data_IF_151741570681
#
_entry.id   IF_151741570681
#
_cell.length_a   1.000
_cell.length_b   1.000
_cell.length_c   1.000
_cell.angle_alpha   90.00
_cell.angle_beta   90.00
_cell.angle_gamma   90.00
#
_symmetry.space_group_name_H-M   'P 1'
#
loop_
_entity.id
_entity.type
_entity.pdbx_description
1 polymer ?
#
# COMPACT_ATOMS: atom_id res chain seq x y z
N UNK A 1 -11.04 -33.54 -9.36
CA UNK A 1 -11.07 -32.62 -9.79
C UNK A 1 -11.75 -31.57 -8.34
N UNK A 2 -11.22 -30.22 -9.29
CA UNK A 2 -11.22 -28.94 -8.27
C UNK A 2 -13.08 -28.83 -8.12
N UNK A 3 -13.68 -28.88 -6.77
CA UNK A 3 -15.33 -27.98 -7.37
C UNK A 3 -15.15 -26.47 -7.92
N UNK A 4 -16.27 -26.30 -9.04
CA UNK A 4 -16.32 -25.22 -9.42
C UNK A 4 -17.39 -24.43 -8.64
N UNK A 5 -17.53 -23.01 -9.05
CA UNK A 5 -18.45 -22.11 -8.49
C UNK A 5 -19.83 -22.39 -8.38
N UNK A 6 -20.00 -23.06 -9.58
CA UNK A 6 -21.43 -23.81 -9.84
C UNK A 6 -21.88 -24.85 -8.94
N UNK A 7 -20.99 -25.37 -8.54
CA UNK A 7 -21.30 -26.51 -7.52
C UNK A 7 -21.85 -26.16 -6.06
N UNK A 8 -21.27 -24.73 -6.18
CA UNK A 8 -21.24 -24.42 -4.42
C UNK A 8 -23.10 -23.66 -4.58
N UNK A 9 -23.44 -23.77 -3.25
CA UNK A 9 -25.00 -23.11 -3.11
C UNK A 9 -24.90 -21.33 -3.43
N UNK A 10 -24.77 -21.11 -4.64
CA UNK A 10 -24.48 -19.84 -5.44
C UNK A 10 -26.11 -19.12 -5.60
N UNK A 11 -26.87 -17.96 -5.83
CA UNK A 11 -27.45 -17.74 -6.41
C UNK A 11 -27.17 -17.38 -7.88
N UNK A 12 -28.20 -17.86 -8.78
CA UNK A 12 -27.69 -18.01 -10.47
C UNK A 12 -26.67 -16.74 -11.20
N UNK A 13 -27.28 -15.17 -10.47
CA UNK A 13 -26.81 -13.98 -10.82
C UNK A 13 -25.26 -13.92 -10.39
N UNK A 14 -25.05 -14.40 -9.00
CA UNK A 14 -23.69 -14.41 -8.64
C UNK A 14 -22.67 -15.57 -9.41
N UNK A 15 -22.99 -16.64 -9.88
CA UNK A 15 -22.34 -17.30 -11.15
C UNK A 15 -22.40 -16.78 -12.21
N UNK A 16 -23.58 -16.16 -12.93
CA UNK A 16 -23.10 -15.58 -14.09
C UNK A 16 -22.42 -14.57 -13.76
N UNK A 17 -22.27 -13.37 -12.62
CA UNK A 17 -21.24 -12.78 -12.29
C UNK A 17 -19.65 -12.72 -12.64
N UNK A 18 -19.80 -14.15 -11.81
CA UNK A 18 -18.31 -14.59 -11.98
C UNK A 18 -17.83 -15.51 -13.06
N UNK A 19 -18.28 -15.72 -14.12
CA UNK A 19 -18.34 -16.43 -15.25
C UNK A 19 -18.25 -15.08 -16.10
N UNK A 20 -18.78 -14.01 -16.36
CA UNK A 20 -18.42 -13.19 -16.90
C UNK A 20 -17.01 -12.19 -16.78
N UNK A 21 -16.25 -12.44 -15.63
CA UNK A 21 -15.36 -11.96 -14.92
C UNK A 21 -14.01 -12.90 -15.12
N UNK A 22 -14.35 -14.10 -16.00
CA UNK A 22 -13.31 -15.50 -16.16
C UNK A 22 -13.08 -16.44 -15.30
N UNK A 23 -13.97 -16.13 -13.79
CA UNK A 23 -13.72 -17.02 -12.98
C UNK A 23 -14.56 -18.54 -12.53
N UNK A 24 -14.37 -19.25 -13.32
CA UNK A 24 -15.16 -20.69 -12.95
C UNK A 24 -14.55 -21.57 -11.79
N UNK A 25 -13.35 -21.34 -11.55
CA UNK A 25 -13.26 -22.61 -10.07
C UNK A 25 -12.78 -21.58 -9.33
N UNK A 26 -12.62 -22.15 -7.53
CA UNK A 26 -12.45 -21.67 -6.59
C UNK A 26 -10.97 -21.59 -6.65
N UNK A 27 -10.08 -20.54 -6.31
CA UNK A 27 -8.56 -20.65 -5.45
C UNK A 27 -8.75 -21.62 -4.54
N UNK A 28 -7.51 -21.79 -3.57
CA UNK A 28 -7.46 -22.82 -2.85
C UNK A 28 -7.84 -22.21 -1.23
N UNK A 29 -7.71 -20.76 -0.91
CA UNK A 29 -8.04 -20.13 -0.29
C UNK A 29 -9.78 -19.67 -0.12
N UNK A 30 -10.44 -19.94 -1.60
CA UNK A 30 -12.19 -19.95 -1.68
C UNK A 30 -12.38 -21.12 -1.50
N UNK A 31 -11.89 -22.26 -1.67
CA UNK A 31 -12.49 -23.31 -1.49
C UNK A 31 -12.42 -23.52 0.07
N UNK A 32 -11.28 -23.74 0.89
CA UNK A 32 -11.39 -23.61 2.28
C UNK A 32 -12.95 -22.87 3.07
N UNK A 33 -12.60 -21.64 2.41
CA UNK A 33 -13.70 -20.78 3.32
C UNK A 33 -15.31 -20.77 2.70
N UNK A 34 -15.27 -20.33 1.30
CA UNK A 34 -16.96 -20.61 1.41
C UNK A 34 -17.60 -21.35 1.43
N UNK A 35 -17.16 -22.99 2.02
CA UNK A 35 -18.13 -23.41 2.09
C UNK A 35 -18.43 -23.20 3.79
N UNK A 36 -17.97 -22.13 4.48
CA UNK A 36 -18.25 -21.86 6.05
C UNK A 36 -18.42 -20.39 6.28
N UNK A 37 -18.19 -19.29 5.48
CA UNK A 37 -18.70 -18.22 4.83
C UNK A 37 -19.64 -18.56 4.72
N UNK A 38 -20.43 -18.91 3.74
CA UNK A 38 -21.72 -19.39 3.56
C UNK A 38 -22.72 -20.03 4.36
N UNK A 39 -22.42 -20.59 5.41
CA UNK A 39 -23.02 -21.02 6.47
C UNK A 39 -22.94 -20.17 7.39
N UNK A 40 -22.86 -18.50 7.41
CA UNK A 40 -22.44 -17.99 8.62
C UNK A 40 -21.27 -17.91 9.63
N UNK A 41 -20.26 -19.25 9.25
CA UNK A 41 -19.68 -19.10 10.28
C UNK A 41 -18.55 -18.37 10.18
N UNK A 42 -18.10 -17.03 11.71
CA UNK A 42 -17.15 -16.38 11.99
C UNK A 42 -15.15 -17.18 11.13
N UNK A 43 -14.87 -16.86 10.25
CA UNK A 43 -13.71 -17.17 9.40
C UNK A 43 -12.27 -16.35 9.61
N UNK A 44 -11.23 -16.61 10.07
CA UNK A 44 -9.96 -16.37 9.97
C UNK A 44 -9.35 -17.04 8.71
N UNK A 45 -8.98 -16.42 8.04
CA UNK A 45 -8.07 -16.57 6.31
C UNK A 45 -7.05 -15.96 6.51
N UNK A 46 -6.37 -16.99 7.02
CA UNK A 46 -4.79 -16.36 6.34
C UNK A 46 -3.96 -17.00 5.13
N UNK A 47 -3.36 -15.83 4.11
CA UNK A 47 -3.35 -15.90 2.94
C UNK A 47 -2.77 -14.61 2.63
N UNK A 48 -1.46 -14.89 1.45
CA UNK A 48 -1.07 -13.39 1.15
C UNK A 48 -1.76 -12.62 0.18
N UNK A 49 -1.16 -11.68 -0.14
CA UNK A 49 -2.13 -10.61 -1.60
C UNK A 49 -2.22 -11.45 -2.32
N UNK A 50 -2.88 -11.21 -3.03
CA UNK A 50 -3.06 -12.02 -4.55
C UNK A 50 -3.10 -13.54 -4.47
N UNK A 51 -3.56 -13.94 -3.67
CA UNK A 51 -4.24 -15.52 -3.61
C UNK A 51 -6.10 -15.48 -3.76
N UNK A 52 -6.64 -14.48 -4.22
CA UNK A 52 -8.19 -14.32 -3.94
C UNK A 52 -8.48 -14.26 -3.30
N UNK A 53 -8.29 -13.51 -2.07
CA UNK A 53 -9.64 -13.12 -0.64
C UNK A 53 -10.28 -12.28 -0.79
N UNK A 54 -10.41 -11.51 -2.06
CA UNK A 54 -11.71 -10.45 -2.26
C UNK A 54 -12.75 -11.64 -2.63
N UNK A 55 -12.52 -12.36 -3.18
CA UNK A 55 -13.74 -13.24 -3.44
C UNK A 55 -14.03 -14.68 -2.70
N UNK A 56 -13.22 -15.06 -1.54
CA UNK A 56 -13.86 -15.39 -0.45
C UNK A 56 -14.56 -14.71 0.84
N UNK A 57 -14.02 -13.32 0.40
CA UNK A 57 -15.01 -12.79 1.59
C UNK A 57 -16.51 -12.18 0.70
N UNK A 58 -15.83 -11.55 -0.53
CA UNK A 58 -17.16 -10.79 -0.99
C UNK A 58 -18.37 -11.93 -1.47
N UNK A 59 -17.91 -12.98 -1.98
CA UNK A 59 -19.08 -13.77 -2.34
C UNK A 59 -20.05 -14.11 -1.21
N UNK A 60 -19.63 -14.48 -0.08
CA UNK A 60 -20.35 -14.74 1.19
C UNK A 60 -21.58 -13.70 1.33
N UNK A 61 -20.50 -12.60 1.39
CA UNK A 61 -21.31 -11.29 2.04
C UNK A 61 -22.45 -10.78 0.95
N UNK A 62 -22.25 -10.76 -0.66
CA UNK A 62 -22.88 -10.14 -2.21
C UNK A 62 -24.14 -11.59 -1.72
N UNK A 63 -24.07 -12.54 -1.00
CA UNK A 63 -24.96 -13.96 -1.32
C UNK A 63 -26.26 -13.88 -0.01
N UNK A 64 -25.56 -12.77 1.04
CA UNK A 64 -26.27 -12.50 2.29
C UNK A 64 -27.55 -10.78 2.09
N UNK A 65 -27.01 -10.09 1.76
CA UNK A 65 -27.71 -9.06 1.34
C UNK A 65 -28.75 -8.92 0.60
N UNK A 66 -29.94 -8.61 1.16
CA UNK A 66 -30.64 -8.55 1.03
C UNK A 66 -30.80 -7.49 -0.46
N UNK A 67 -31.33 -7.22 -1.75
CA UNK A 67 -30.53 -6.68 -2.42
C UNK A 67 -32.38 -5.56 -2.63
N UNK A 68 -32.52 -4.20 -3.45
CA UNK A 68 -33.39 -3.82 -3.56
C UNK A 68 -34.52 -4.52 -4.75
N UNK A 69 -33.46 -5.56 -5.74
CA UNK A 69 -34.07 -6.46 -6.07
C UNK A 69 -35.14 -8.03 -6.24
N UNK A 70 -34.31 -8.05 -4.88
CA UNK A 70 -35.00 -9.32 -4.43
C UNK A 70 -36.36 -9.15 -3.56
N UNK A 71 -37.45 -10.13 -3.19
CA UNK A 71 -38.42 -10.50 -2.97
C UNK A 71 -38.23 -9.90 -1.61
N UNK A 72 -37.55 -10.36 -0.76
CA UNK A 72 -37.29 -10.35 0.53
C UNK A 72 -37.28 -8.50 0.33
N UNK A 73 -36.90 -7.45 0.35
CA UNK A 73 -36.58 -6.02 -0.03
C UNK A 73 -38.03 -5.84 0.21
N UNK A 74 -39.17 -6.27 -0.14
CA UNK A 74 -40.59 -5.75 0.59
C UNK A 74 -40.93 -5.26 2.04
N UNK A 75 -40.34 -6.75 2.64
CA UNK A 75 -40.75 -7.06 4.17
C UNK A 75 -39.44 -6.24 4.61
N UNK A 76 -38.41 -5.65 4.33
CA UNK A 76 -36.96 -5.95 4.84
C UNK A 76 -36.97 -4.38 5.83
N UNK A 77 -36.66 -4.36 7.05
CA UNK A 77 -36.89 -3.16 8.05
C UNK A 77 -35.89 -1.90 7.66
N UNK A 78 -34.57 -2.57 7.69
CA UNK A 78 -33.48 -1.93 7.84
C UNK A 78 -33.25 -1.48 5.80
N UNK A 79 -34.05 -1.02 4.94
CA UNK A 79 -34.05 -0.89 3.60
C UNK A 79 -33.27 0.60 3.73
N UNK A 80 -32.37 0.72 2.67
CA UNK A 80 -30.82 1.75 2.49
C UNK A 80 -30.14 1.87 3.63
N UNK A 81 -29.70 1.17 4.64
CA UNK A 81 -28.98 1.10 5.48
C UNK A 81 -27.99 -0.09 5.26
N UNK A 82 -26.59 0.15 6.15
CA UNK A 82 -25.86 -0.65 5.44
C UNK A 82 -26.00 -2.36 6.32
N UNK A 83 -25.92 -3.21 5.43
CA UNK A 83 -26.08 -4.34 5.96
C UNK A 83 -24.65 -5.18 5.99
N UNK A 84 -23.83 -4.73 5.02
CA UNK A 84 -22.47 -5.10 5.07
C UNK A 84 -21.41 -4.49 5.75
N UNK A 85 -20.23 -4.05 6.23
CA UNK A 85 -18.95 -3.43 6.19
C UNK A 85 -18.06 -3.99 5.92
N UNK A 86 -16.72 -3.50 4.99
CA UNK A 86 -15.77 -4.07 5.05
C UNK A 86 -14.81 -3.33 5.24
N UNK A 87 -13.73 -3.68 6.28
CA UNK A 87 -12.90 -2.42 6.81
C UNK A 87 -11.52 -2.97 6.08
N UNK A 88 -10.66 -2.02 5.33
CA UNK A 88 -9.90 -2.38 5.08
C UNK A 88 -8.55 -1.26 5.38
N UNK A 89 -7.12 -1.17 5.25
CA UNK A 89 -6.25 -0.16 5.42
C UNK A 89 -6.01 1.09 5.21
N UNK A 90 -6.04 0.69 3.39
CA UNK A 90 -5.72 1.90 2.64
C UNK A 90 -6.99 2.50 1.47
N UNK A 91 -6.83 3.76 1.16
CA UNK A 91 -8.12 3.93 -0.03
C UNK A 91 -7.88 3.15 -1.11
N UNK A 92 -6.38 3.02 -1.74
CA UNK A 92 -6.06 2.16 -2.70
C UNK A 92 -6.92 0.79 -2.90
N UNK A 93 -6.81 0.15 -1.76
CA UNK A 93 -7.53 -0.60 -1.58
C UNK A 93 -9.02 -1.06 -1.35
N UNK A 94 -9.36 -0.07 -0.72
CA UNK A 94 -10.72 0.57 -0.86
C UNK A 94 -11.10 0.64 -1.98
N UNK A 95 -10.98 1.52 -2.59
CA UNK A 95 -11.41 1.41 -4.16
C UNK A 95 -11.37 0.71 -4.76
N UNK A 96 -10.04 -0.56 -4.73
CA UNK A 96 -10.40 -2.07 -5.41
C UNK A 96 -11.31 -2.51 -5.25
N UNK A 97 -11.58 -2.95 -3.47
CA UNK A 97 -12.34 -4.02 -2.81
C UNK A 97 -13.64 -3.45 -3.50
N UNK A 98 -14.10 -2.20 -3.82
CA UNK A 98 -15.13 -1.76 -3.96
C UNK A 98 -15.49 -2.12 -5.25
N UNK A 99 -14.82 -1.88 -6.26
CA UNK A 99 -15.00 -2.48 -7.58
C UNK A 99 -15.11 -3.35 -8.08
N UNK A 100 -14.47 -4.34 -7.47
CA UNK A 100 -14.25 -5.89 -7.43
C UNK A 100 -15.88 -6.44 -6.64
N UNK A 101 -16.50 -6.03 -5.63
CA UNK A 101 -17.89 -6.07 -5.25
C UNK A 101 -19.02 -5.95 -5.90
N UNK A 102 -18.54 -4.54 -6.69
CA UNK A 102 -19.71 -3.93 -7.46
C UNK A 102 -19.85 -4.90 -8.99
N UNK A 103 -18.53 -5.36 -9.21
CA UNK A 103 -18.46 -6.69 -10.61
C UNK A 103 -18.71 -7.35 -10.23
N UNK A 104 -18.70 -7.95 -8.70
CA UNK A 104 -19.81 -9.32 -8.81
C UNK A 104 -21.03 -9.15 -8.11
N UNK A 105 -21.42 -8.29 -7.85
CA UNK A 105 -22.91 -7.74 -7.21
C UNK A 105 -23.92 -6.92 -8.41
N UNK A 106 -23.06 -7.15 -9.57
CA UNK A 106 -23.86 -6.23 -11.28
C UNK A 106 -25.28 -6.95 -11.02
N UNK A 107 -25.68 -8.13 -11.15
CA UNK A 107 -26.72 -8.41 -11.60
C UNK A 107 -27.76 -8.17 -10.18
N UNK A 108 -27.25 -8.22 -9.44
CA UNK A 108 -28.26 -8.33 -8.43
C UNK A 108 -28.70 -6.87 -7.67
N UNK A 109 -28.39 -5.69 -8.36
CA UNK A 109 -28.99 -4.13 -7.33
C UNK A 109 -28.56 -3.96 -6.38
N UNK A 110 -27.17 -4.47 -5.96
CA UNK A 110 -26.76 -4.33 -4.52
C UNK A 110 -25.62 -2.94 -5.04
N UNK A 111 -26.29 -1.63 -3.61
CA UNK A 111 -25.68 -1.00 -3.83
C UNK A 111 -24.23 -0.76 -2.88
N UNK A 112 -22.94 -0.29 -3.73
CA UNK A 112 -21.69 -0.01 -2.54
C UNK A 112 -21.38 1.28 -2.79
N UNK A 113 -20.70 1.50 -1.48
CA UNK A 113 -19.71 2.92 -1.59
C UNK A 113 -18.38 2.68 -0.70
N UNK A 114 -17.51 3.35 -1.44
CA UNK A 114 -16.18 3.48 -0.92
C UNK A 114 -15.87 4.16 0.19
N UNK A 115 -15.52 4.28 1.03
CA UNK A 115 -15.65 5.04 2.24
C UNK A 115 -14.15 5.52 2.67
N UNK A 116 -13.44 6.29 2.76
CA UNK A 116 -12.13 6.90 2.99
C UNK A 116 -11.87 8.48 3.15
N UNK A 117 -10.27 8.25 4.08
CA UNK A 117 -10.04 9.77 3.57
C UNK A 117 -9.37 10.32 2.42
N UNK A 118 -8.98 11.72 2.89
CA UNK A 118 -8.03 12.60 1.51
C UNK A 118 -9.50 12.92 0.65
N UNK A 119 -10.39 12.31 0.52
CA UNK A 119 -11.28 13.33 -0.14
C UNK A 119 -12.55 13.89 0.56
N UNK A 120 -13.53 14.67 -0.29
CA UNK A 120 -14.19 15.39 0.72
C UNK A 120 -15.50 14.62 0.87
N UNK A 121 -16.10 14.56 2.06
CA UNK A 121 -17.33 14.25 3.04
C UNK A 121 -18.39 14.26 2.25
N UNK A 122 -19.04 15.29 1.54
CA UNK A 122 -20.04 15.82 0.62
C UNK A 122 -20.40 14.25 -0.02
N UNK A 123 -19.88 13.86 -0.87
CA UNK A 123 -20.12 12.72 -2.24
C UNK A 123 -20.18 11.48 -1.36
N UNK A 124 -19.80 11.07 -0.01
CA UNK A 124 -20.18 10.00 0.58
C UNK A 124 -21.12 9.88 1.55
N UNK A 125 -21.18 11.23 2.17
CA UNK A 125 -22.29 11.46 2.74
C UNK A 125 -23.65 11.08 2.00
N UNK A 126 -24.07 11.89 0.64
CA UNK A 126 -24.86 11.75 -0.65
C UNK A 126 -25.23 10.41 -1.03
N UNK A 127 -23.94 9.59 -0.81
CA UNK A 127 -24.17 8.12 -1.47
C UNK A 127 -25.26 7.06 -0.40
N UNK A 128 -24.63 7.59 1.12
CA UNK A 128 -25.00 6.69 2.07
C UNK A 128 -26.36 7.40 2.52
N UNK A 129 -26.92 8.56 1.85
CA UNK A 129 -28.11 9.11 2.45
C UNK A 129 -28.79 8.46 1.24
N UNK A 130 -28.44 8.27 0.19
CA UNK A 130 -29.50 7.69 -0.98
C UNK A 130 -29.69 5.89 -0.62
N UNK A 131 -28.88 5.27 0.40
CA UNK A 131 -28.97 4.49 0.29
C UNK A 131 -28.14 3.34 -0.36
N UNK A 132 -27.61 2.48 0.94
CA UNK A 132 -26.33 1.48 0.16
C UNK A 132 -26.35 0.39 0.95
N UNK A 133 -26.47 -0.71 0.85
CA UNK A 133 -26.29 -2.06 1.23
C UNK A 133 -24.82 -2.58 1.72
N UNK A 134 -23.80 -2.14 0.95
CA UNK A 134 -22.22 -2.47 1.20
C UNK A 134 -21.56 -1.03 1.49
N UNK A 135 -20.58 -1.30 2.32
CA UNK A 135 -20.08 -0.11 3.12
C UNK A 135 -18.63 -0.58 2.79
N UNK A 136 -17.62 -0.21 1.88
CA UNK A 136 -15.95 -0.62 1.92
C UNK A 136 -15.18 0.85 2.67
N UNK A 137 -14.62 0.52 3.67
CA UNK A 137 -13.74 1.85 4.37
C UNK A 137 -12.46 1.78 4.97
N UNK A 138 -11.64 2.87 4.94
CA UNK A 138 -10.64 2.34 5.93
C UNK A 138 -10.93 3.11 7.28
N UNK A 139 -10.57 2.82 8.51
CA UNK A 139 -11.00 2.80 9.79
C UNK A 139 -11.29 4.12 10.46
N UNK A 140 -10.28 5.55 10.03
CA UNK A 140 -10.40 6.95 10.72
C UNK A 140 -12.23 7.10 10.00
N UNK A 141 -11.74 6.66 8.71
CA UNK A 141 -13.05 7.87 7.79
C UNK A 141 -14.54 7.28 8.17
N UNK A 142 -14.59 6.15 8.23
CA UNK A 142 -15.51 5.35 8.95
C UNK A 142 -16.19 5.82 10.40
N UNK A 143 -15.25 5.33 10.99
CA UNK A 143 -15.77 5.98 12.57
C UNK A 143 -15.70 7.97 12.60
N UNK A 144 -15.56 8.37 11.65
CA UNK A 144 -16.08 10.15 11.50
C UNK A 144 -17.23 10.31 10.81
N UNK A 145 -17.51 9.72 9.77
CA UNK A 145 -18.93 9.34 9.11
C UNK A 145 -19.76 9.00 10.35
N UNK A 146 -19.88 7.53 11.27
CA UNK A 146 -20.02 6.87 12.24
C UNK A 146 -20.80 8.14 13.33
N UNK A 147 -19.70 8.82 13.48
CA UNK A 147 -19.97 10.01 14.92
C UNK A 147 -20.62 10.79 14.67
N UNK A 148 -20.65 11.59 13.16
CA UNK A 148 -21.70 12.46 12.39
C UNK A 148 -22.67 11.68 12.19
N UNK A 149 -23.40 10.74 12.81
CA UNK A 149 -24.59 9.71 12.41
C UNK A 149 -24.93 9.88 10.90
N UNK A 150 -23.89 9.63 10.23
CA UNK A 150 -24.33 9.18 8.93
C UNK A 150 -24.00 8.34 8.55
N UNK A 151 -22.98 7.63 8.96
CA UNK A 151 -23.35 5.73 8.75
C UNK A 151 -23.68 5.50 10.28
N UNK A 152 -24.45 4.52 9.65
CA UNK A 152 -25.80 3.63 10.99
C UNK A 152 -24.89 2.04 10.82
N UNK A 153 -23.91 2.47 12.04
CA UNK A 153 -23.18 1.08 12.22
C UNK A 153 -23.78 -0.15 12.81
N UNK A 154 -24.90 -0.09 13.97
CA UNK A 154 -25.59 -0.69 14.11
C UNK A 154 -26.74 -1.73 13.49
N UNK A 155 -26.76 -1.46 12.64
CA UNK A 155 -27.78 -2.42 10.91
C UNK A 155 -26.37 -3.18 10.66
N UNK A 156 -25.25 -3.15 10.92
CA UNK A 156 -24.23 -3.94 10.35
C UNK A 156 -24.34 -5.12 10.52
N UNK A 157 -24.79 -6.65 9.56
CA UNK A 157 -24.76 -7.83 10.18
C UNK A 157 -23.29 -8.88 9.57
N UNK A 158 -23.04 -7.83 8.67
CA UNK A 158 -21.55 -8.69 8.51
C UNK A 158 -20.15 -7.81 8.29
N UNK A 159 -19.10 -8.25 9.03
CA UNK A 159 -18.32 -7.41 8.71
C UNK A 159 -16.79 -8.52 8.62
N UNK A 160 -16.48 -7.67 7.80
CA UNK A 160 -15.19 -8.18 6.74
C UNK A 160 -14.03 -7.06 7.84
N UNK A 161 -13.01 -7.60 8.15
CA UNK A 161 -11.12 -6.82 8.01
C UNK A 161 -10.60 -7.34 7.22
N UNK A 162 -10.01 -7.17 5.87
CA UNK A 162 -8.69 -7.12 5.11
C UNK A 162 -7.96 -6.46 4.91
N UNK A 163 -6.30 -7.74 5.29
CA UNK A 163 -5.31 -7.11 5.22
C UNK A 163 -5.41 -5.95 7.13
N UNK A 164 -5.49 -7.18 8.08
CA UNK A 164 -5.95 -7.03 9.48
C UNK A 164 -4.33 -6.60 10.12
N UNK A 165 -3.49 -7.77 9.58
CA UNK A 165 -1.72 -7.39 9.93
C UNK A 165 -1.45 -5.90 9.41
N UNK A 166 -1.97 -5.34 8.32
CA UNK A 166 -1.78 -4.10 7.58
C UNK A 166 -2.09 -3.10 8.60
N UNK A 167 -3.36 -3.42 9.09
CA UNK A 167 -4.04 -2.11 10.18
C UNK A 167 -3.20 -1.82 11.32
N UNK A 168 -2.58 -2.89 11.58
CA UNK A 168 -1.64 -3.02 13.08
C UNK A 168 -0.52 -2.38 12.40
N UNK A 169 -0.17 -2.58 11.59
CA UNK A 169 0.98 -1.78 11.09
C UNK A 169 0.89 -0.54 11.12
N UNK A 170 -0.20 0.15 10.30
CA UNK A 170 -0.82 1.46 10.33
C UNK A 170 -0.74 2.43 11.85
N UNK A 171 -1.07 1.14 13.06
CA UNK A 171 -1.57 1.92 14.50
C UNK A 171 -3.44 2.15 14.37
N UNK A 172 -4.35 1.35 13.70
CA UNK A 172 -4.97 1.34 13.24
C UNK A 172 -6.06 0.38 14.39
N UNK A 173 -5.42 0.03 15.18
CA UNK A 173 -6.06 -1.14 15.41
C UNK A 173 -6.97 -0.35 16.55
N UNK A 174 -6.89 0.33 17.55
CA UNK A 174 -7.56 1.01 18.23
C UNK A 174 -8.87 1.72 17.92
N UNK A 175 -8.92 1.99 16.51
CA UNK A 175 -9.79 2.04 15.70
C UNK A 175 -10.63 0.90 15.47
N UNK A 176 -10.03 0.12 14.44
CA UNK A 176 -11.09 -1.57 14.67
C UNK A 176 -11.57 -1.86 15.80
N UNK A 177 -11.16 -1.84 16.53
CA UNK A 177 -11.34 -2.05 17.54
C UNK A 177 -12.89 -1.14 18.15
N UNK A 178 -12.70 -0.16 17.45
CA UNK A 178 -14.40 0.84 18.51
C UNK A 178 -15.07 0.33 17.30
N UNK A 179 -14.90 0.10 15.80
CA UNK A 179 -15.89 0.00 14.90
C UNK A 179 -16.48 -1.72 15.17
N UNK A 180 -15.95 -2.66 15.39
CA UNK A 180 -16.33 -4.10 15.91
C UNK A 180 -17.06 -3.60 17.36
N UNK A 181 -16.79 -2.67 18.55
CA UNK A 181 -17.61 -2.44 19.61
C UNK A 181 -19.23 -1.86 18.96
N UNK A 182 -19.04 -1.09 17.81
CA UNK A 182 -20.51 -0.30 17.36
C UNK A 182 -21.02 -1.00 16.35
N UNK A 183 -20.86 -2.22 16.22
CA UNK A 183 -21.52 -3.06 15.54
C UNK A 183 -22.01 -4.17 16.17
N UNK A 184 -22.71 -3.88 17.38
CA UNK A 184 -23.59 -5.17 17.83
C UNK A 184 -24.29 -5.96 17.81
N UNK A 185 -24.67 -5.82 16.69
CA UNK A 185 -26.10 -7.13 15.81
C UNK A 185 -25.30 -7.68 14.88
N UNK A 186 -24.03 -7.40 14.82
CA UNK A 186 -23.07 -8.59 13.34
C UNK A 186 -23.57 -10.13 13.81
N UNK A 187 -24.04 -10.63 12.93
CA UNK A 187 -23.78 -12.47 12.66
C UNK A 187 -22.61 -12.86 12.27
N UNK A 188 -21.89 -12.16 11.86
CA UNK A 188 -20.46 -12.87 11.10
C UNK A 188 -19.55 -12.20 10.77
N UNK A 189 -18.24 -11.97 11.59
CA UNK A 189 -17.06 -11.72 11.64
C UNK A 189 -15.73 -12.62 10.31
N UNK A 190 -15.64 -12.18 9.54
CA UNK A 190 -14.32 -12.50 8.35
C UNK A 190 -13.29 -11.91 8.72
N UNK A 191 -12.31 -12.47 9.18
CA UNK A 191 -10.85 -11.36 9.25
C UNK A 191 -10.02 -12.44 8.21
N UNK A 192 -9.03 -11.51 7.52
CA UNK A 192 -8.22 -11.39 6.59
C UNK A 192 -6.90 -11.17 6.55
N UNK A 193 -6.02 -11.76 6.82
CA UNK A 193 -4.31 -11.22 6.86
C UNK A 193 -3.65 -12.34 6.80
N UNK A 194 -2.51 -11.84 5.81
CA UNK A 194 -0.96 -12.66 5.74
C UNK A 194 -0.46 -13.26 6.72
N UNK A 195 0.41 -12.49 8.21
CA UNK A 195 0.54 -12.75 9.35
C UNK A 195 -0.83 -12.55 10.35
N UNK A 196 -0.17 -13.61 11.47
CA UNK A 196 -1.42 -13.74 12.56
C UNK A 196 -0.57 -12.99 14.07
N UNK A 197 -0.07 -11.96 13.92
CA UNK A 197 0.74 -11.73 15.45
C UNK A 197 -0.43 -11.15 16.52
N UNK A 198 0.46 -11.57 17.66
CA UNK A 198 -0.47 -11.81 18.70
C UNK A 198 -1.44 -10.51 19.18
N UNK A 199 -1.72 -9.66 18.40
CA UNK A 199 -2.55 -8.46 18.71
C UNK A 199 -3.72 -8.76 18.01
N UNK A 200 -3.61 -9.58 16.46
CA UNK A 200 -4.55 -9.79 15.61
C UNK A 200 -5.48 -10.90 16.51
N UNK A 201 -4.88 -11.64 17.11
CA UNK A 201 -4.94 -13.21 17.62
C UNK A 201 -5.82 -12.54 18.79
N UNK A 202 -5.32 -11.74 19.77
CA UNK A 202 -6.03 -11.23 20.75
C UNK A 202 -7.69 -10.50 20.12
N UNK A 203 -7.78 -9.83 19.09
CA UNK A 203 -8.55 -9.10 18.86
C UNK A 203 -9.94 -10.05 18.11
N UNK A 204 -8.82 -11.27 17.69
CA UNK A 204 -9.76 -12.27 16.93
C UNK A 204 -10.52 -12.84 18.33
N UNK A 205 -9.88 -13.22 19.07
CA UNK A 205 -10.04 -13.78 20.39
C UNK A 205 -11.45 -13.34 21.00
N UNK A 206 -11.80 -11.85 21.32
CA UNK A 206 -12.50 -10.50 21.87
C UNK A 206 -13.99 -10.63 20.87
N UNK A 207 -13.77 -10.57 19.65
CA UNK A 207 -14.27 -10.06 18.59
C UNK A 207 -15.31 -11.24 17.33
N UNK A 208 -15.10 -12.27 17.81
CA UNK A 208 -15.18 -13.42 16.96
C UNK A 208 -15.87 -14.34 17.67
N UNK A 209 -17.10 -15.04 17.00
CA UNK A 209 -17.26 -16.29 17.78
C UNK A 209 -17.02 -17.66 16.81
N UNK A 210 -16.24 -18.44 18.20
CA UNK A 210 -15.36 -19.85 17.20
C UNK A 210 -15.00 -19.72 15.86
N UNK A 211 -14.10 -18.80 15.39
CA UNK A 211 -14.09 -18.63 13.86
C UNK A 211 -12.94 -19.78 13.94
N UNK A 212 -13.38 -20.51 12.82
CA UNK A 212 -12.47 -21.25 12.27
C UNK A 212 -10.77 -20.31 11.59
N UNK A 213 -9.99 -21.11 11.81
CA UNK A 213 -8.70 -20.54 11.12
C UNK A 213 -8.27 -21.14 10.17
N UNK A 214 -8.47 -20.74 8.89
CA UNK A 214 -7.95 -21.21 7.27
C UNK A 214 -6.81 -20.85 7.62
N UNK A 215 -5.88 -21.29 7.27
CA UNK A 215 -4.42 -21.26 6.48
C UNK A 215 -4.16 -22.20 5.37
N UNK A 216 -3.56 -21.08 3.92
CA UNK A 216 -3.08 -22.01 2.84
C UNK A 216 -2.03 -21.89 3.32
N UNK A 217 -1.36 -23.00 2.32
CA UNK A 217 0.16 -24.13 2.40
C UNK A 217 1.01 -23.10 2.12
N UNK A 218 0.34 -22.04 1.13
CA UNK A 218 1.46 -20.83 0.10
C UNK A 218 1.56 -19.73 1.64
N UNK A 219 1.15 -19.76 2.30
CA UNK A 219 1.66 -18.79 3.77
C UNK A 219 3.12 -19.54 4.34
N UNK A 220 3.60 -20.56 4.32
CA UNK A 220 4.28 -21.32 4.37
C UNK A 220 5.66 -20.67 4.10
N UNK A 221 5.76 -20.26 2.72
CA UNK A 221 6.51 -20.39 1.15
C UNK A 221 7.01 -18.85 1.46
N UNK A 222 7.42 -18.08 2.57
CA UNK A 222 7.87 -16.78 2.17
C UNK A 222 9.37 -17.51 1.83
N UNK A 223 10.04 -18.38 2.12
CA UNK A 223 10.89 -19.38 1.41
C UNK A 223 10.91 -19.08 -0.02
N UNK A 224 9.59 -19.46 -0.55
CA UNK A 224 9.38 -19.85 -1.96
C UNK A 224 8.81 -18.86 -3.09
N UNK A 225 8.59 -17.66 -2.90
CA UNK A 225 8.29 -16.51 -2.79
C UNK A 225 10.00 -15.79 -2.99
N UNK A 226 10.71 -15.59 -1.92
CA UNK A 226 12.05 -15.77 -1.93
C UNK A 226 13.15 -16.45 -3.06
N UNK A 227 12.75 -17.74 -3.11
CA UNK A 227 13.23 -18.32 -3.72
C UNK A 227 13.20 -17.82 -5.44
N UNK A 228 11.71 -17.57 -6.27
CA UNK A 228 11.51 -17.13 -7.10
C UNK A 228 12.07 -15.58 -7.57
N UNK A 229 12.55 -14.81 -6.43
CA UNK A 229 12.65 -13.17 -7.03
C UNK A 229 14.64 -13.66 -7.14
N UNK A 230 15.33 -13.57 -8.00
CA UNK A 230 16.67 -12.88 -7.77
C UNK A 230 17.45 -12.13 -7.41
N UNK A 231 17.77 -11.78 -6.06
CA UNK A 231 18.01 -10.70 -5.45
C UNK A 231 19.23 -10.53 -5.22
N UNK A 232 19.72 -8.71 -5.53
CA UNK A 232 20.45 -8.51 -5.59
C UNK A 232 20.99 -7.44 -4.75
N UNK A 233 22.21 -7.49 -4.19
CA UNK A 233 22.14 -6.63 -2.71
C UNK A 233 23.58 -5.90 -3.05
N UNK A 234 23.91 -4.44 -3.03
CA UNK A 234 24.91 -4.15 -3.22
C UNK A 234 25.02 -2.61 -2.49
N UNK A 235 26.68 -2.57 -1.96
CA UNK A 235 26.66 -1.77 -0.99
C UNK A 235 27.21 -0.14 -1.41
N UNK A 236 26.23 0.57 -1.66
CA UNK A 236 26.11 2.06 -2.36
C UNK A 236 26.51 3.08 -1.65
N UNK A 237 27.39 3.96 -2.19
CA UNK A 237 27.40 5.33 -2.06
C UNK A 237 26.68 6.09 -2.07
N UNK A 238 25.87 6.84 -1.26
CA UNK A 238 24.80 7.75 -1.08
C UNK A 238 24.50 8.53 -2.42
N UNK A 239 25.63 9.38 -2.73
CA UNK A 239 26.08 10.36 -3.81
C UNK A 239 25.66 9.72 -5.21
N UNK A 240 25.96 8.29 -5.14
CA UNK A 240 26.01 7.14 -6.70
C UNK A 240 24.71 6.48 -6.60
N UNK A 241 23.85 6.35 -5.63
CA UNK A 241 22.51 5.98 -5.88
C UNK A 241 21.86 5.81 -6.99
N UNK A 242 21.51 7.17 -7.39
CA UNK A 242 20.59 7.67 -8.61
C UNK A 242 21.55 7.57 -9.81
N UNK A 243 23.03 7.56 -9.82
CA UNK A 243 23.31 7.03 -11.20
C UNK A 243 23.45 5.49 -11.47
N UNK A 244 23.68 4.98 -10.60
CA UNK A 244 23.08 3.67 -10.92
C UNK A 244 22.31 2.87 -10.52
N UNK A 245 21.01 3.61 -10.33
CA UNK A 245 19.76 3.47 -10.72
C UNK A 245 19.18 3.45 -11.63
N UNK A 246 19.49 4.62 -12.52
CA UNK A 246 19.47 5.05 -13.41
C UNK A 246 19.67 4.19 -14.88
N UNK A 247 21.29 3.50 -14.26
CA UNK A 247 21.60 2.15 -15.06
C UNK A 247 21.14 1.25 -14.99
N UNK A 248 20.48 0.67 -14.00
CA UNK A 248 19.65 -0.52 -13.86
C UNK A 248 18.29 -0.27 -14.49
N UNK A 249 17.71 0.80 -14.71
CA UNK A 249 16.80 1.16 -15.36
C UNK A 249 16.61 1.53 -16.60
N UNK A 250 18.12 0.81 -17.70
CA UNK A 250 18.08 0.85 -19.53
C UNK A 250 18.30 -0.68 -18.98
N UNK A 251 18.76 -1.40 -18.31
CA UNK A 251 18.91 -3.10 -17.87
C UNK A 251 17.90 -3.75 -19.69
N UNK A 252 18.65 -4.38 -20.52
CA UNK A 252 17.63 -5.22 -20.82
C UNK A 252 16.67 -5.59 -20.46
N UNK A 253 15.86 -6.14 -21.15
CA UNK A 253 14.60 -6.99 -20.45
C UNK A 253 13.46 -6.18 -19.15
N UNK A 254 13.98 -4.90 -18.94
CA UNK A 254 13.80 -4.77 -17.49
C UNK A 254 12.21 -4.00 -18.47
N UNK A 255 11.08 -4.40 -17.31
CA UNK A 255 9.73 -3.78 -17.96
C UNK A 255 9.35 -3.20 -16.51
N UNK A 256 7.83 -3.26 -16.49
CA UNK A 256 7.41 -2.18 -14.76
C UNK A 256 8.52 -2.18 -13.82
N UNK A 257 9.13 -1.12 -13.10
CA UNK A 257 9.76 -1.19 -12.11
C UNK A 257 9.72 -0.56 -10.73
N UNK A 258 9.31 -0.96 -9.60
CA UNK A 258 8.82 -0.11 -8.68
C UNK A 258 10.30 0.40 -7.71
N UNK A 259 10.51 1.45 -7.11
CA UNK A 259 11.52 1.56 -6.32
C UNK A 259 11.03 2.53 -5.61
N UNK A 260 11.22 1.57 -3.94
CA UNK A 260 11.30 2.27 -2.74
C UNK A 260 12.13 2.86 -2.34
N UNK A 261 11.83 4.01 -1.70
CA UNK A 261 12.38 5.06 -0.96
C UNK A 261 11.90 5.09 1.36
N UNK A 262 12.63 5.36 1.86
CA UNK A 262 12.06 5.63 2.64
C UNK A 262 11.46 6.27 3.25
N UNK A 263 11.41 7.82 2.79
CA UNK A 263 11.00 9.01 3.06
C UNK A 263 10.31 9.57 2.13
N UNK A 264 8.97 10.07 2.22
CA UNK A 264 8.30 10.91 1.24
C UNK A 264 9.09 11.83 -0.16
N UNK A 265 10.16 12.91 0.79
CA UNK A 265 11.24 13.87 0.34
C UNK A 265 12.12 13.00 -0.69
N UNK A 266 12.58 11.92 -0.24
CA UNK A 266 13.45 10.92 -0.71
C UNK A 266 12.74 10.66 -2.32
N UNK A 267 11.37 9.89 -1.93
CA UNK A 267 10.78 9.49 -3.34
C UNK A 267 10.42 10.74 -4.17
N UNK A 268 10.30 11.56 -3.42
CA UNK A 268 9.79 13.11 -4.58
C UNK A 268 10.75 13.19 -5.60
N UNK A 269 12.37 13.48 -4.49
CA UNK A 269 13.26 13.76 -5.20
C UNK A 269 13.93 12.89 -6.14
N UNK A 270 13.48 11.49 -5.75
CA UNK A 270 14.44 10.07 -6.74
C UNK A 270 13.72 10.19 -8.18
N UNK A 271 12.01 10.44 -8.07
CA UNK A 271 11.45 10.62 -9.92
C UNK A 271 11.62 11.70 -10.32
N UNK A 272 11.84 13.11 -9.57
CA UNK A 272 12.23 14.07 -10.42
C UNK A 272 13.67 14.21 -10.93
N UNK A 273 14.63 13.59 -10.44
CA UNK A 273 15.93 12.92 -10.87
C UNK A 273 15.75 11.79 -12.18
N UNK A 274 14.73 10.78 -11.91
CA UNK A 274 14.70 10.61 -12.95
C UNK A 274 14.08 11.12 -14.11
N UNK A 275 12.82 11.62 -13.92
CA UNK A 275 12.01 12.31 -15.09
C UNK A 275 13.32 13.30 -15.88
N UNK A 276 14.04 14.17 -15.05
CA UNK A 276 15.14 14.91 -15.74
C UNK A 276 16.07 14.54 -16.45
N UNK A 277 16.36 12.96 -16.24
CA UNK A 277 17.18 11.72 -17.27
C UNK A 277 16.59 11.69 -18.17
N UNK A 278 15.46 11.62 -18.54
CA UNK A 278 14.26 11.42 -19.16
C UNK A 278 12.93 9.71 -18.94
N UNK A 279 13.59 9.65 -18.12
CA UNK A 279 12.53 8.14 -17.84
C UNK A 279 11.36 8.63 -17.48
N UNK A 280 10.13 7.59 -17.95
CA UNK A 280 8.86 7.71 -17.64
C UNK A 280 9.04 7.47 -16.04
N UNK A 281 9.64 8.59 -15.27
CA UNK A 281 8.80 8.07 -13.66
C UNK A 281 7.56 8.88 -12.77
N UNK A 282 6.82 8.26 -12.34
CA UNK A 282 6.18 8.67 -11.14
C UNK A 282 6.65 8.50 -9.43
N UNK A 283 6.17 9.83 -8.70
CA UNK A 283 6.15 9.11 -7.22
C UNK A 283 4.75 9.39 -6.78
N UNK A 284 4.86 8.13 -5.28
CA UNK A 284 3.64 8.28 -4.78
C UNK A 284 4.25 7.76 -3.09
N UNK A 285 3.80 9.03 -2.55
CA UNK A 285 3.81 9.32 -1.16
C UNK A 285 2.86 9.84 -0.37
N UNK A 286 2.68 10.07 0.75
CA UNK A 286 1.34 10.20 1.66
C UNK A 286 1.35 12.00 1.08
N UNK A 287 2.44 12.51 1.04
CA UNK A 287 2.20 14.24 0.80
C UNK A 287 1.06 14.73 -0.47
N UNK A 288 1.35 13.75 -1.28
CA UNK A 288 0.68 13.41 -2.76
C UNK A 288 -0.88 13.73 -2.28
N UNK A 289 -1.88 14.42 -3.07
CA UNK A 289 -3.16 14.29 -3.23
C UNK A 289 -3.70 13.41 -3.68
N UNK A 290 -4.95 12.67 -3.32
CA UNK A 290 -5.31 11.63 -3.52
C UNK A 290 -5.45 11.64 -5.12
N UNK A 291 -6.15 12.60 -5.81
CA UNK A 291 -6.28 12.27 -7.60
C UNK A 291 -4.88 12.68 -8.05
N UNK A 292 -3.67 13.22 -7.55
CA UNK A 292 -2.65 12.93 -8.03
C UNK A 292 -2.09 11.03 -8.08
N UNK A 293 -1.99 10.43 -6.85
CA UNK A 293 -2.05 9.57 -6.52
C UNK A 293 -2.66 8.57 -7.39
N UNK A 294 -4.10 8.81 -7.31
CA UNK A 294 -4.82 7.44 -8.17
C UNK A 294 -4.35 8.07 -10.25
N UNK A 295 -3.81 9.25 -10.11
CA UNK A 295 -3.12 9.25 -11.99
C UNK A 295 -2.06 8.59 -12.13
N UNK A 296 -1.56 8.46 -11.13
CA UNK A 296 0.07 8.23 -10.81
C UNK A 296 0.39 6.64 -11.32
N UNK A 297 -1.29 6.32 -10.73
CA UNK A 297 -1.22 4.50 -10.59
C UNK A 297 -2.09 4.36 -11.75
N UNK A 298 -2.43 4.87 -12.36
CA UNK A 298 -3.48 5.09 -13.64
C UNK A 298 -2.52 5.06 -14.81
N UNK A 299 -1.99 6.21 -14.99
CA UNK A 299 -0.35 6.39 -15.56
C UNK A 299 0.81 4.61 -15.84
N UNK A 300 0.72 4.76 -14.63
CA UNK A 300 1.71 3.22 -14.43
C UNK A 300 1.05 2.20 -14.99
N UNK A 301 -0.60 1.78 -14.61
CA UNK A 301 -1.00 0.75 -14.58
C UNK A 301 -1.39 0.98 -16.57
N UNK A 302 -1.15 1.44 -16.99
CA UNK A 302 -1.83 1.92 -18.07
C UNK A 302 -0.15 2.41 -19.39
N UNK A 303 0.64 2.05 -18.82
CA UNK A 303 2.07 1.71 -19.46
C UNK A 303 2.67 2.98 -19.66
N UNK A 304 1.84 4.72 -19.59
CA UNK A 304 2.60 5.63 -19.65
C UNK A 304 4.12 5.82 -18.79
N UNK A 305 3.46 5.29 -17.39
CA UNK A 305 5.12 5.76 -16.81
C UNK A 305 5.71 4.45 -16.62
N UNK A 306 6.57 3.69 -16.56
CA UNK A 306 7.15 2.55 -16.47
C UNK A 306 7.77 2.46 -14.95
N UNK A 307 8.32 3.86 -14.36
CA UNK A 307 8.74 3.55 -12.75
C UNK A 307 8.13 4.07 -11.88
N UNK A 308 7.54 3.27 -10.98
CA UNK A 308 7.03 4.09 -9.85
C UNK A 308 8.15 3.90 -8.71
N UNK A 309 8.28 5.74 -7.76
CA UNK A 309 8.88 5.36 -7.03
C UNK A 309 8.09 5.87 -5.60
N UNK A 310 8.36 4.97 -4.82
CA UNK A 310 7.08 5.17 -3.62
C UNK A 310 7.67 4.79 -2.01
N UNK A 311 7.14 5.25 -1.09
CA UNK A 311 7.43 4.91 0.22
C UNK A 311 6.10 4.02 0.00
N UNK A 312 6.88 3.12 1.78
CA UNK A 312 6.08 1.50 1.99
C UNK A 312 4.68 2.09 2.38
N UNK A 313 4.61 2.69 3.07
CA UNK A 313 3.34 3.05 3.32
C UNK A 313 2.06 3.58 1.97
N UNK A 314 2.90 4.02 1.01
CA UNK A 314 2.24 4.81 -0.15
C UNK A 314 1.64 3.15 -1.42
N UNK A 315 2.90 1.66 -1.23
CA UNK A 315 2.93 1.56 -2.16
C UNK A 315 1.68 0.16 -1.49
N UNK A 316 1.91 0.19 -0.10
CA UNK A 316 0.50 -0.58 0.89
C UNK A 316 -0.77 -0.52 -0.11
N UNK A 317 -1.28 -1.92 -0.62
CA UNK A 317 -2.74 -1.81 -0.84
C UNK A 317 -2.55 -1.68 -2.22
N UNK A 318 -1.46 -1.31 -2.79
CA UNK A 318 -0.92 -1.45 -4.72
C UNK A 318 -1.39 -2.70 -5.02
N UNK A 319 -2.38 -2.90 -5.59
CA UNK A 319 -2.31 -4.11 -6.49
C UNK A 319 -1.85 -4.08 -8.16
N UNK A 320 -1.00 -4.46 -8.62
CA UNK A 320 -0.32 -4.23 -9.90
C UNK A 320 0.27 -5.24 -10.31
N UNK A 321 0.10 -6.15 -11.41
CA UNK A 321 0.75 -7.43 -12.00
C UNK A 321 1.59 -6.70 -12.88
N UNK A 322 2.53 -7.53 -13.19
CA UNK A 322 3.78 -7.41 -14.34
C UNK A 322 4.65 -6.59 -13.80
N UNK A 323 5.19 -6.31 -12.66
CA UNK A 323 6.48 -5.77 -11.84
C UNK A 323 7.25 -6.94 -12.19
N UNK A 324 8.04 -6.28 -12.83
CA UNK A 324 9.78 -7.07 -13.27
C UNK A 324 10.93 -7.16 -12.44
N UNK A 325 10.70 -5.65 -12.03
CA UNK A 325 11.80 -5.09 -10.74
C UNK A 325 11.69 -4.27 -9.45
N UNK A 326 12.27 -4.83 -9.16
CA UNK A 326 11.97 -4.05 -7.31
C UNK A 326 13.02 -3.53 -7.08
N UNK A 327 13.41 -2.17 -6.48
CA UNK A 327 14.59 -1.53 -6.35
C UNK A 327 14.49 -1.09 -4.81
N UNK A 328 15.19 -1.06 -4.29
CA UNK A 328 15.08 -0.84 -2.68
C UNK A 328 16.51 -0.03 -2.89
N UNK A 329 15.96 1.10 -2.76
CA UNK A 329 16.74 2.22 -3.35
C UNK A 329 17.40 2.90 -1.35
N UNK A 330 16.89 2.83 -0.35
CA UNK A 330 17.66 2.69 0.35
C UNK A 330 16.91 1.28 1.37
N UNK A 331 17.75 0.88 2.26
CA UNK A 331 17.71 -0.44 3.10
C UNK A 331 16.46 -0.58 3.53
N UNK A 332 15.60 -2.13 3.19
CA UNK A 332 14.37 -1.46 4.49
C UNK A 332 14.76 -1.92 5.94
N UNK A 333 13.52 -1.38 6.66
CA UNK A 333 13.97 -1.04 8.51
C UNK A 333 14.04 -2.23 9.21
N UNK A 334 13.26 -3.51 8.23
CA UNK A 334 13.26 -4.64 9.49
C UNK A 334 13.03 -6.38 7.63
N UNK A 335 12.79 -7.18 8.22
CA UNK A 335 12.65 -8.66 7.43
C UNK A 335 11.80 -8.28 6.50
N UNK A 336 9.82 -8.21 7.48
CA UNK A 336 8.49 -8.27 7.10
C UNK A 336 8.83 -6.73 5.72
N UNK A 337 9.44 -5.83 5.83
CA UNK A 337 9.31 -4.67 5.01
C UNK A 337 10.42 -5.30 3.75
N UNK A 338 11.54 -5.57 3.92
CA UNK A 338 12.25 -6.02 2.74
C UNK A 338 11.27 -7.67 2.02
N UNK A 339 10.97 -8.41 2.48
CA UNK A 339 9.50 -9.38 1.71
C UNK A 339 8.47 -8.60 1.42
N UNK A 340 7.48 -8.10 1.77
CA UNK A 340 6.65 -6.96 1.19
C UNK A 340 6.88 -6.39 0.46
N UNK A 341 7.98 -5.66 0.07
CA UNK A 341 9.18 -5.03 -1.07
C UNK A 341 9.17 -5.63 -2.32
N UNK A 342 9.51 -7.12 -1.80
CA UNK A 342 10.41 -8.04 -3.21
C UNK A 342 9.30 -8.33 -3.81
N UNK A 343 8.11 -9.05 -2.40
CA UNK A 343 6.59 -9.17 -3.01
C UNK A 343 6.07 -8.70 -3.88
N UNK A 344 6.51 -7.53 -4.55
CA UNK A 344 5.74 -6.69 -5.56
C UNK A 344 6.02 -7.38 -7.06
N UNK A 345 7.09 -7.72 -6.93
CA UNK A 345 7.19 -8.74 -8.05
C UNK A 345 7.37 -9.97 -8.18
N UNK A 346 7.59 -11.29 -9.33
CA UNK A 346 7.48 -12.48 -9.15
C UNK A 346 5.70 -13.09 -8.52
N UNK A 347 4.88 -12.09 -8.93
CA UNK A 347 3.79 -12.65 -8.88
C UNK A 347 2.62 -13.62 -10.05
N UNK A 348 2.14 -14.46 -9.61
CA UNK A 348 1.24 -15.92 -10.19
C UNK A 348 2.22 -16.11 -11.07
N UNK A 349 3.57 -16.80 -10.83
CA UNK A 349 4.20 -17.86 -11.26
C UNK A 349 5.43 -17.32 -11.99
N UNK A 350 5.25 -15.90 -12.44
CA UNK A 350 6.82 -15.22 -12.88
C UNK A 350 7.82 -15.09 -12.24
N UNK A 351 8.74 -14.93 -12.76
CA UNK A 351 10.23 -14.52 -12.26
C UNK A 351 10.08 -12.98 -12.07
N UNK A 352 11.13 -12.21 -10.97
CA UNK A 352 10.93 -11.07 -10.39
C UNK A 352 12.95 -10.98 -10.21
N UNK A 353 13.37 -9.33 -10.38
CA UNK A 353 14.60 -9.16 -10.22
C UNK A 353 14.16 -8.13 -9.07
N UNK A 354 14.95 -8.42 -7.75
CA UNK A 354 15.04 -7.22 -6.69
C UNK A 354 16.32 -7.03 -6.74
N UNK A 355 16.62 -5.70 -6.79
CA UNK A 355 18.02 -4.97 -6.10
C UNK A 355 17.73 -4.46 -4.91
N UNK A 356 19.21 -3.98 -4.16
CA UNK A 356 18.59 -3.58 -3.03
C UNK A 356 20.09 -2.48 -2.12
N UNK A 357 20.36 -1.96 -2.69
CA UNK A 357 21.04 -0.57 -2.13
C UNK A 357 21.65 -0.51 -0.81
N UNK A 358 22.48 -0.90 -0.43
CA UNK A 358 22.93 -0.47 1.06
C UNK A 358 23.88 0.50 1.00
N UNK A 359 23.52 1.30 1.99
CA UNK A 359 24.91 2.43 2.77
C UNK A 359 25.30 1.87 3.54
N UNK A 360 26.40 1.98 4.14
CA UNK A 360 27.80 1.82 4.96
C UNK A 360 27.44 2.10 6.51
N UNK A 361 26.17 2.96 6.60
CA UNK A 361 25.15 2.74 7.76
C UNK A 361 24.47 2.28 8.24
N UNK A 362 23.96 1.53 6.38
CA UNK A 362 22.84 0.50 6.91
C UNK A 362 23.36 -0.78 7.01
N UNK A 363 24.49 -1.63 7.15
CA UNK A 363 25.02 -2.47 6.91
C UNK A 363 24.37 -3.20 8.27
N UNK A 364 24.13 -2.80 9.60
CA UNK A 364 24.18 -3.45 10.34
C UNK A 364 22.56 -3.94 10.44
N UNK A 365 21.76 -3.04 9.89
CA UNK A 365 20.38 -3.26 9.57
C UNK A 365 20.22 -4.60 8.87
N UNK A 366 21.20 -4.52 7.55
CA UNK A 366 21.39 -5.45 6.25
C UNK A 366 21.30 -6.62 6.95
N UNK A 367 22.45 -6.91 7.85
CA UNK A 367 22.80 -8.11 8.68
C UNK A 367 22.20 -8.44 9.25
N UNK A 368 20.80 -7.83 9.94
CA UNK A 368 20.00 -8.28 10.80
C UNK A 368 18.85 -9.13 10.22
N UNK A 369 18.28 -8.35 8.53
CA UNK A 369 17.70 -8.79 7.73
C UNK A 369 17.99 -10.09 6.96
N UNK A 370 19.07 -10.20 6.87
CA UNK A 370 19.83 -11.58 6.14
C UNK A 370 20.16 -12.33 6.82
N UNK A 371 19.98 -12.37 8.42
CA UNK A 371 20.39 -13.39 9.09
C UNK A 371 19.15 -13.88 9.69
N UNK A 372 17.95 -12.88 9.47
CA UNK A 372 17.02 -13.72 9.46
C UNK A 372 16.23 -14.03 9.07
N UNK A 373 16.28 -13.94 7.43
CA UNK A 373 15.76 -14.50 6.44
C UNK A 373 16.63 -15.58 5.65
N UNK A 374 17.50 -16.07 6.35
CA UNK A 374 18.45 -16.57 5.85
C UNK A 374 18.68 -16.13 4.58
N UNK A 375 19.22 -15.59 4.02
CA UNK A 375 19.71 -14.64 2.24
C UNK A 375 21.00 -15.53 1.93
N UNK A 376 21.72 -15.73 2.50
CA UNK A 376 23.19 -15.99 2.62
C UNK A 376 24.11 -14.65 1.31
N UNK A 377 23.25 -13.48 1.96
CA UNK A 377 23.69 -12.21 1.55
C UNK A 377 24.57 -11.25 2.43
N UNK A 378 24.52 -11.93 3.38
CA UNK A 378 25.40 -11.16 4.51
C UNK A 378 26.32 -9.95 3.86
N UNK A 379 27.38 -10.07 3.14
CA UNK A 379 28.25 -9.10 2.94
C UNK A 379 28.53 -8.34 1.28
N UNK A 380 27.22 -7.61 0.93
CA UNK A 380 27.24 -6.54 0.02
C UNK A 380 28.24 -5.97 -0.92
N UNK A 381 28.37 -6.41 -2.13
CA UNK A 381 29.75 -5.93 -2.98
C UNK A 381 29.95 -5.00 -3.28
N UNK A 382 30.74 -4.15 -2.71
CA UNK A 382 30.91 -2.69 -3.05
C UNK A 382 30.91 -2.22 -4.28
N UNK A 383 30.13 -1.37 -4.62
CA UNK A 383 29.11 -1.14 -6.32
C UNK A 383 28.88 0.78 -6.57
N UNK A 384 30.23 0.81 -7.84
CA UNK A 384 29.53 2.19 -8.45
C UNK A 384 28.92 2.02 -9.32
N UNK A 385 28.20 3.09 -10.10
CA UNK A 385 28.13 3.26 -11.03
C UNK A 385 28.73 2.57 -12.60
N UNK A 386 29.79 2.72 -12.41
CA UNK A 386 31.02 2.79 -13.12
C UNK A 386 31.47 1.09 -13.04
N UNK A 387 31.07 0.75 -12.02
CA UNK A 387 31.28 -1.02 -12.11
C UNK A 387 31.37 -2.48 -12.71
N UNK A 388 31.73 -3.03 -13.59
CA UNK A 388 31.63 -3.72 -14.47
C UNK A 388 30.59 -4.50 -13.84
N UNK A 389 30.41 -5.27 -12.80
CA UNK A 389 30.47 -6.48 -12.16
C UNK A 389 28.54 -5.64 -12.04
N UNK A 390 28.20 -4.55 -12.02
CA UNK A 390 26.31 -4.14 -12.19
C UNK A 390 26.20 -4.59 -13.33
N UNK A 391 26.89 -3.85 -14.70
CA UNK A 391 26.56 -4.35 -15.51
C UNK A 391 25.98 -5.31 -16.30
N UNK A 392 26.87 -6.25 -15.89
CA UNK A 392 26.97 -7.91 -16.22
C UNK A 392 26.10 -8.78 -15.42
N UNK A 393 25.65 -8.28 -13.86
CA UNK A 393 24.91 -9.11 -13.15
C UNK A 393 23.35 -8.90 -13.35
N UNK A 394 23.27 -7.29 -13.87
CA UNK A 394 22.09 -6.59 -14.45
C UNK A 394 21.28 -6.71 -15.63
N UNK A 395 22.37 -7.01 -16.48
CA UNK A 395 22.22 -7.04 -18.31
C UNK A 395 22.18 -5.50 -18.77
N UNK A 396 23.26 -5.04 -18.21
CA UNK A 396 22.79 -3.79 -18.03
C UNK A 396 23.70 -3.33 -19.95
N UNK A 397 23.23 -2.62 -20.89
CA UNK A 397 24.32 -2.77 -21.64
C UNK A 397 25.59 -1.42 -22.03
N UNK A 398 26.42 -1.92 -22.23
CA UNK A 398 27.31 -1.44 -22.74
C UNK A 398 27.56 0.41 -22.87
N UNK A 399 28.34 1.51 -21.92
CA UNK A 399 27.83 2.68 -22.84
C UNK A 399 26.40 3.17 -22.36
N UNK A 400 26.03 2.41 -21.11
CA UNK A 400 24.29 3.23 -20.55
C UNK A 400 24.75 4.06 -20.15
N UNK A 401 24.54 5.25 -20.30
CA UNK A 401 24.91 6.70 -19.52
C UNK A 401 24.30 7.02 -18.24
N UNK A 402 22.96 6.15 -18.16
CA UNK A 402 22.15 6.63 -17.00
C UNK A 402 20.77 8.01 -17.69
N UNK A 403 20.82 7.87 -18.57
CA UNK A 403 20.52 9.17 -19.27
C UNK A 403 19.49 8.72 -20.62
N UNK A 404 18.03 9.28 -20.59
CA UNK A 404 17.42 9.27 -22.34
C UNK A 404 17.30 10.03 -22.94
N UNK A 405 17.47 11.24 -22.01
CA UNK A 405 18.03 12.38 -23.01
C UNK A 405 19.13 12.91 -23.17
N UNK A 406 19.63 14.02 -23.70
CA UNK A 406 21.10 14.64 -24.02
C UNK A 406 21.09 15.83 -22.36
N UNK A 407 21.84 15.63 -21.39
CA UNK A 407 21.78 15.92 -20.47
C UNK A 407 21.62 18.04 -20.83
N UNK A 408 21.09 18.47 -20.21
CA UNK A 408 20.55 19.83 -20.63
C UNK A 408 22.26 20.87 -19.79
N UNK A 409 22.99 21.48 -20.89
CA UNK A 409 24.03 22.15 -20.67
C UNK A 409 23.87 23.34 -19.26
N UNK A 410 24.92 22.52 -18.10
CA UNK A 410 25.03 23.40 -17.15
C UNK A 410 25.55 25.11 -17.74
N UNK A 411 24.34 25.55 -17.32
CA UNK A 411 24.47 26.96 -17.32
C UNK A 411 25.87 27.55 -16.34
N UNK A 412 26.98 27.92 -17.26
CA UNK A 412 28.11 28.28 -16.30
C UNK A 412 28.32 29.78 -15.31
N UNK A 413 28.01 29.13 -13.98
CA UNK A 413 27.65 30.17 -13.35
C UNK A 413 28.78 31.25 -13.19
N UNK A 414 28.60 32.20 -14.04
CA UNK A 414 30.01 32.84 -14.43
C UNK A 414 29.80 33.73 -12.65
N UNK A 415 31.47 33.71 -12.28
CA UNK A 415 31.95 33.61 -11.30
C UNK A 415 31.50 35.63 -11.22
N UNK A 416 30.62 36.19 -10.28
CA UNK A 416 30.77 37.64 -10.65
C UNK A 416 32.47 38.05 -10.17
N UNK A 417 33.26 38.28 -11.02
CA UNK A 417 34.22 38.94 -10.15
C UNK A 417 33.82 39.81 -9.02
N UNK A 418 34.90 39.38 -7.72
CA UNK A 418 34.44 40.19 -6.44
C UNK A 418 35.10 41.71 -6.80
N UNK A 419 33.86 42.68 -6.30
CA UNK A 419 33.84 44.00 -6.43
C UNK A 419 35.41 44.54 -5.37
N UNK A 420 36.25 45.25 -6.14
CA UNK A 420 37.58 45.38 -5.02
C UNK A 420 36.56 46.42 -3.93
N UNK A 421 36.76 45.43 -2.55
CA UNK A 421 36.32 46.95 -1.02
C UNK A 421 37.15 47.72 -1.26
N UNK A 422 36.73 48.81 -1.13
CA UNK A 422 36.97 50.31 -1.09
C UNK A 422 37.18 50.83 0.78
N UNK A 423 38.55 50.88 0.96
CA UNK A 423 39.34 51.03 2.10
C UNK A 423 37.88 52.09 2.78
N UNK A 424 37.19 51.95 3.70
CA UNK A 424 36.95 52.75 4.88
C UNK A 424 38.19 53.57 5.50
N UNK A 425 38.69 55.17 5.54
CA UNK A 425 39.30 55.76 6.64
C UNK A 425 38.41 55.91 7.65
N UNK A 426 38.78 55.50 8.51
CA UNK A 426 38.63 55.44 10.13
C UNK A 426 39.13 57.62 10.79
N UNK A 427 37.17 57.84 10.61
CA UNK A 427 37.47 59.38 11.21
C UNK A 427 36.66 58.69 13.20
N UNK A 428 38.07 59.18 14.00
CA UNK A 428 37.67 59.06 14.89
C UNK A 428 36.77 60.56 15.37
N UNK A 429 35.99 59.97 15.93
CA UNK A 429 34.54 60.61 16.85
C UNK A 429 34.78 60.27 18.38
N UNK A 430 35.01 61.56 19.45
CA UNK A 430 35.28 61.34 20.64
C UNK A 430 34.04 60.59 21.39
N UNK A 431 34.15 59.87 22.74
CA UNK A 431 33.63 58.86 23.38
C UNK A 431 32.94 59.69 24.63
N UNK A 432 31.73 59.96 24.68
CA UNK A 432 30.68 60.69 25.49
C UNK A 432 30.25 59.98 26.70
N UNK A 433 30.66 59.74 27.57
CA UNK A 433 30.48 58.72 28.69
C UNK A 433 28.92 58.96 29.31
N UNK A 434 27.89 57.97 29.17
CA UNK A 434 26.56 58.39 29.44
C UNK A 434 26.54 57.38 30.99
N UNK A 435 26.51 57.99 32.34
CA UNK A 435 26.28 57.20 33.73
C UNK A 435 24.55 56.28 33.60
N UNK A 436 24.87 55.45 33.56
CA UNK A 436 23.33 54.80 33.88
C UNK A 436 22.95 54.96 35.43
N UNK A 437 21.97 55.65 35.51
CA UNK A 437 21.46 55.68 37.09
C UNK A 437 20.26 54.30 37.21
N UNK A 438 20.29 53.26 37.92
CA UNK A 438 19.63 52.19 37.89
C UNK A 438 18.32 52.91 39.46
N UNK A 439 17.22 53.33 39.01
CA UNK A 439 16.03 53.09 39.54
C UNK A 439 14.81 51.60 39.89
N UNK A 440 15.31 51.20 40.60
CA UNK A 440 14.35 50.03 41.06
C UNK A 440 13.14 51.13 41.24
N UNK A 441 11.88 50.07 41.08
CA UNK A 441 10.48 50.30 41.82
C UNK A 441 10.07 49.13 41.76
N UNK A 442 9.95 48.49 43.24
CA UNK A 442 8.77 47.10 43.89
C UNK A 442 7.37 47.84 43.55
N UNK A 443 6.53 47.16 43.17
CA UNK A 443 4.59 47.22 44.01
C UNK A 443 4.80 45.89 44.20
N UNK A 444 4.32 45.78 45.43
CA UNK A 444 3.31 44.53 45.61
C UNK A 444 1.78 44.81 45.25
N UNK A 445 1.46 43.89 44.81
CA UNK A 445 -0.08 43.28 45.17
C UNK A 445 -0.96 41.88 44.64
#
# INVERSE_FOLDING_TARGET
MSPTFAELPLRSQTIEALHAHGFIAPFAIQEMVLPIALADGDVIGQAKTGTGKTLAFGIPVIERVIAPNDVEWADFANKGLPQVLIVVPTRELCTQVTRDIEELASNRGIRTVAVYGGRAFEPQIEALQSGVEIVVGTPGRLLDLSRQGQLKLKEVSRLVLDEADEMLDLGFLPDVEKILSSTPNRAQTMLFSATMPGDIIALARRFMNQPLHIRTQDSEDEGAVVTRIKQHVLRAHALDKIEMLARILQADGRGPTMVFCRTKRTAQKTAEDLMERGFRAAPIHGDLGQGAREKALGDFKAGKSDVLVATDVAARGIDIDGITHVINYQCPEDEKTYVHRIGRTARAGAHGIAVTFVDWDELARWKMINQTLELGLAEPEETYSSSEHLYEMLNIPAGSTGRMVKAKPVAKVEKKEARPVRAKQEESKPRVERTRTRTKKFKES
#
